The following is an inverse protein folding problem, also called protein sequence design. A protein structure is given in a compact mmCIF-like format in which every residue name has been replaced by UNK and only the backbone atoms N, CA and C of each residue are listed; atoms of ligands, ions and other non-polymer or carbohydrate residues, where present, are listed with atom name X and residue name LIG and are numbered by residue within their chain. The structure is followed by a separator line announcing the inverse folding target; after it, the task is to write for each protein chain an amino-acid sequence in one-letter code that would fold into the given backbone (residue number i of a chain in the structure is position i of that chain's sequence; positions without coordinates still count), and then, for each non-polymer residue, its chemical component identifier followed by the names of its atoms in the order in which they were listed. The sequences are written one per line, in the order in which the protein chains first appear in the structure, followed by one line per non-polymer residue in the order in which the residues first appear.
data_IF_872157737041
#
_entry.id   IF_872157737041
#
_cell.length_a   1.000
_cell.length_b   1.000
_cell.length_c   1.000
_cell.angle_alpha   90.00
_cell.angle_beta   90.00
_cell.angle_gamma   90.00
#
_symmetry.space_group_name_H-M   'P 1'
#
loop_
_entity.id
_entity.type
_entity.pdbx_description
1 polymer ?
#
# COMPACT_ATOMS: atom_id res chain seq x y z
N UNK A 1 -7.25 -27.10 -4.86
CA UNK A 1 -6.80 -25.17 -4.28
C UNK A 1 -6.97 -25.27 -3.09
N UNK A 2 -8.24 -25.69 -2.58
CA UNK A 2 -9.28 -25.27 -1.06
C UNK A 2 -8.18 -26.29 -0.40
N UNK A 3 -7.76 -27.66 0.19
CA UNK A 3 -7.11 -28.54 1.04
C UNK A 3 -5.58 -27.40 1.28
N UNK A 4 -4.80 -27.03 0.31
CA UNK A 4 -3.72 -26.21 0.28
C UNK A 4 -3.71 -25.32 1.18
N UNK A 5 -5.00 -24.41 0.50
CA UNK A 5 -5.47 -23.16 1.73
C UNK A 5 -5.17 -23.85 3.13
N UNK A 6 -6.34 -24.36 3.21
CA UNK A 6 -6.28 -25.02 4.75
C UNK A 6 -5.21 -25.09 5.33
N UNK A 7 -4.38 -25.91 4.97
CA UNK A 7 -2.82 -26.16 5.46
C UNK A 7 -2.29 -25.04 5.44
N UNK A 8 -2.18 -24.14 4.56
CA UNK A 8 -1.70 -23.16 4.53
C UNK A 8 -2.11 -22.15 6.19
N UNK A 9 -3.59 -21.88 6.17
CA UNK A 9 -4.27 -21.43 6.73
C UNK A 9 -3.87 -22.14 8.75
N UNK A 10 -3.88 -23.23 8.52
CA UNK A 10 -2.90 -24.02 9.67
C UNK A 10 -2.09 -23.90 10.42
N UNK A 11 -0.87 -23.42 9.04
CA UNK A 11 0.35 -23.55 9.66
C UNK A 11 0.65 -21.61 9.82
N UNK A 12 -0.18 -20.96 9.07
CA UNK A 12 -0.11 -19.42 9.32
C UNK A 12 -0.62 -19.46 10.81
N UNK A 13 -0.99 -19.95 11.92
CA UNK A 13 -2.31 -19.63 13.06
C UNK A 13 -0.98 -20.17 14.00
N UNK A 14 0.09 -21.57 13.20
CA UNK A 14 0.86 -21.69 14.70
C UNK A 14 1.91 -20.80 14.72
N UNK A 15 2.88 -20.98 15.76
CA UNK A 15 4.43 -20.28 16.33
C UNK A 15 4.80 -20.13 15.39
N UNK A 16 5.36 -20.81 14.41
CA UNK A 16 6.23 -21.53 13.29
C UNK A 16 6.15 -20.94 11.89
N UNK A 17 6.18 -19.55 11.81
CA UNK A 17 6.38 -19.20 10.60
C UNK A 17 7.35 -19.69 9.30
N UNK A 18 8.34 -19.87 10.11
CA UNK A 18 8.97 -21.20 9.07
C UNK A 18 8.20 -22.15 8.39
N UNK A 19 7.48 -22.72 8.93
CA UNK A 19 6.50 -24.13 8.68
C UNK A 19 5.74 -23.51 7.63
N UNK A 20 5.41 -22.14 7.33
CA UNK A 20 4.19 -21.95 6.49
C UNK A 20 5.39 -21.18 5.32
N UNK A 21 6.49 -21.00 5.30
CA UNK A 21 7.35 -20.41 4.10
C UNK A 21 7.48 -22.05 3.83
N UNK A 22 8.27 -23.12 4.27
CA UNK A 22 8.65 -24.25 4.12
C UNK A 22 7.49 -25.09 3.50
N UNK A 23 6.36 -24.91 3.79
CA UNK A 23 4.89 -25.40 2.84
C UNK A 23 5.28 -24.58 1.45
N UNK A 24 5.03 -23.07 2.01
CA UNK A 24 4.60 -22.45 0.49
C UNK A 24 5.86 -22.87 -0.54
N UNK A 25 7.35 -22.43 -0.47
CA UNK A 25 7.70 -23.16 -1.87
C UNK A 25 8.37 -24.54 -1.99
N UNK A 26 7.57 -25.48 -1.15
CA UNK A 26 7.66 -27.04 -1.50
C UNK A 26 6.46 -26.95 -2.46
N UNK A 27 5.40 -26.13 -2.63
CA UNK A 27 4.52 -26.24 -4.21
C UNK A 27 5.06 -26.38 -5.40
N UNK A 28 4.85 -27.34 -6.20
CA UNK A 28 5.02 -27.22 -7.34
C UNK A 28 4.87 -26.08 -8.31
N UNK A 29 3.32 -25.52 -8.13
CA UNK A 29 2.96 -23.41 -8.62
C UNK A 29 3.54 -22.39 -7.67
N UNK A 30 4.86 -22.14 -7.96
CA UNK A 30 5.43 -20.90 -6.93
C UNK A 30 4.15 -19.59 -7.42
N UNK A 31 3.66 -19.38 -8.27
CA UNK A 31 2.17 -18.27 -8.57
C UNK A 31 1.32 -18.90 -7.54
N UNK A 32 0.78 -19.90 -7.48
CA UNK A 32 -0.55 -20.36 -6.78
C UNK A 32 0.29 -19.83 -5.20
N UNK A 33 1.48 -20.71 -4.80
CA UNK A 33 2.02 -20.02 -3.52
C UNK A 33 1.72 -18.86 -3.36
N UNK A 34 1.99 -17.48 -4.05
CA UNK A 34 2.15 -16.06 -3.54
C UNK A 34 0.68 -16.02 -3.44
N UNK A 35 -0.47 -16.55 -4.47
CA UNK A 35 -1.69 -16.04 -4.61
C UNK A 35 -1.89 -16.54 -3.31
N UNK A 36 -2.11 -17.94 -2.15
CA UNK A 36 -2.16 -18.26 -0.77
C UNK A 36 -1.53 -17.44 -0.21
N UNK A 37 -0.43 -16.63 -0.15
CA UNK A 37 -0.04 -15.36 0.83
C UNK A 37 -1.27 -14.45 0.70
N UNK A 38 -0.94 -13.83 -0.40
CA UNK A 38 -1.64 -12.86 -0.71
C UNK A 38 -3.47 -12.97 0.20
N UNK A 39 -4.14 -14.11 -0.27
CA UNK A 39 -5.45 -14.27 0.42
C UNK A 39 -5.22 -14.79 2.07
N UNK A 40 -4.19 -15.44 2.53
CA UNK A 40 -4.03 -15.20 4.05
C UNK A 40 -3.74 -13.49 4.69
N UNK A 41 -2.64 -13.12 4.07
CA UNK A 41 -2.76 -12.19 4.57
C UNK A 41 -3.55 -10.70 4.60
N UNK A 42 -4.41 -10.92 3.75
CA UNK A 42 -5.78 -10.26 3.43
C UNK A 42 -6.79 -10.88 4.68
N UNK A 43 -6.31 -12.07 4.29
CA UNK A 43 -8.09 -12.84 6.00
C UNK A 43 -7.27 -11.92 7.39
N UNK A 44 -5.84 -12.12 7.96
CA UNK A 44 -5.02 -11.66 8.48
C UNK A 44 -5.75 -10.35 9.03
N UNK A 45 -5.68 -9.27 7.86
CA UNK A 45 -5.69 -7.93 7.97
C UNK A 45 -7.24 -8.12 8.09
N UNK A 46 -8.29 -8.10 6.90
CA UNK A 46 -9.41 -7.37 6.93
C UNK A 46 -10.31 -7.97 7.88
N UNK A 47 -10.15 -9.41 8.14
CA UNK A 47 -11.02 -10.29 8.99
C UNK A 47 -10.53 -10.37 10.79
N UNK A 48 -9.66 -10.48 10.89
CA UNK A 48 -8.39 -10.51 12.06
C UNK A 48 -8.10 -9.30 12.55
N UNK A 49 -8.00 -8.36 11.78
CA UNK A 49 -7.27 -6.95 12.67
C UNK A 49 -6.02 -7.46 13.14
N UNK A 50 -5.37 -8.62 12.37
CA UNK A 50 -4.35 -8.59 12.79
C UNK A 50 -2.91 -8.46 11.83
N UNK A 51 -2.62 -7.14 12.09
CA UNK A 51 -1.23 -6.59 11.23
C UNK A 51 -0.21 -7.19 11.19
N UNK A 52 0.50 -7.39 12.77
CA UNK A 52 1.35 -8.47 12.91
C UNK A 52 2.39 -9.53 11.81
N UNK A 53 0.28 -10.05 12.01
CA UNK A 53 0.81 -11.89 11.15
C UNK A 53 0.23 -11.43 9.39
N UNK A 54 -0.35 -10.08 9.34
CA UNK A 54 -0.45 -9.87 7.64
C UNK A 54 0.76 -9.35 6.96
N UNK A 55 0.94 -8.27 8.11
CA UNK A 55 2.47 -7.78 7.28
C UNK A 55 3.43 -9.26 7.19
N UNK A 56 3.75 -10.17 8.34
CA UNK A 56 4.72 -10.59 8.08
C UNK A 56 4.65 -11.85 6.68
N UNK A 57 3.14 -12.16 6.72
CA UNK A 57 2.81 -13.34 5.70
C UNK A 57 3.01 -12.35 4.39
N UNK A 58 2.43 -11.22 4.05
CA UNK A 58 3.05 -10.44 2.98
C UNK A 58 4.36 -10.37 2.74
N UNK A 59 5.11 -9.59 3.69
CA UNK A 59 6.40 -9.94 3.41
C UNK A 59 7.71 -11.20 3.12
N UNK A 60 6.94 -12.45 3.94
CA UNK A 60 6.92 -13.92 3.72
C UNK A 60 6.69 -13.94 1.87
N UNK A 61 5.09 -13.47 1.08
CA UNK A 61 5.35 -13.61 0.11
C UNK A 61 5.87 -12.99 -1.10
N UNK A 62 6.05 -11.61 -0.63
CA UNK A 62 7.08 -10.56 -1.34
C UNK A 62 8.59 -11.18 -1.63
N UNK A 63 9.37 -11.74 -0.22
CA UNK A 63 10.29 -12.43 -0.13
C UNK A 63 10.69 -13.46 -1.08
N UNK A 64 9.75 -14.57 -1.07
CA UNK A 64 9.70 -15.35 -1.90
C UNK A 64 9.29 -15.84 -3.47
N UNK A 65 8.23 -14.22 -3.56
CA UNK A 65 8.19 -14.01 -5.15
C UNK A 65 9.46 -13.40 -5.95
N UNK A 66 10.14 -12.70 -5.41
CA UNK A 66 11.71 -12.18 -5.50
C UNK A 66 12.37 -12.85 -5.71
N UNK A 67 12.74 -13.97 -4.99
CA UNK A 67 13.82 -14.99 -4.91
C UNK A 67 13.46 -15.86 -6.14
N UNK A 68 12.19 -16.56 -5.96
CA UNK A 68 12.07 -17.43 -7.16
C UNK A 68 11.69 -17.35 -8.87
N UNK A 69 11.96 -15.37 -8.94
CA UNK A 69 11.53 -14.84 -9.97
C UNK A 69 13.68 -14.95 -10.24
N UNK A 70 14.22 -14.92 -9.62
CA UNK A 70 15.67 -14.83 -10.32
C UNK A 70 15.99 -16.27 -11.41
N UNK A 71 16.11 -15.75 -12.66
CA UNK A 71 16.42 -17.09 -13.42
C UNK A 71 15.17 -18.03 -14.01
N UNK A 72 14.17 -17.36 -13.44
CA UNK A 72 12.44 -18.37 -13.73
C UNK A 72 11.83 -17.53 -15.09
N UNK A 73 11.45 -18.77 -16.05
CA UNK A 73 10.81 -18.61 -16.65
C UNK A 73 9.41 -18.28 -16.67
N UNK A 74 9.02 -18.30 -15.04
CA UNK A 74 7.80 -17.45 -15.31
C UNK A 74 8.09 -15.74 -14.22
N UNK A 75 9.21 -15.63 -14.41
CA UNK A 75 9.84 -14.12 -13.55
C UNK A 75 8.77 -12.93 -13.84
N UNK A 76 8.46 -12.74 -14.49
CA UNK A 76 7.37 -11.68 -14.75
C UNK A 76 6.26 -12.02 -14.11
N UNK A 77 5.53 -12.95 -14.10
CA UNK A 77 4.07 -13.17 -13.12
C UNK A 77 4.52 -13.36 -11.46
N UNK A 78 5.87 -13.90 -10.98
CA UNK A 78 6.32 -13.55 -9.43
C UNK A 78 6.68 -11.99 -9.27
N UNK A 79 7.21 -11.51 -9.76
CA UNK A 79 7.48 -10.23 -9.75
C UNK A 79 6.03 -9.45 -9.89
N UNK A 80 4.79 -9.72 -10.50
CA UNK A 80 3.95 -9.47 -10.07
C UNK A 80 2.85 -9.40 -9.42
N UNK A 81 3.13 -10.71 -8.74
CA UNK A 81 2.66 -11.24 -7.32
C UNK A 81 3.35 -10.88 -6.23
N UNK A 82 4.86 -10.40 -6.58
CA UNK A 82 5.49 -9.50 -5.72
C UNK A 82 5.31 -8.52 -5.48
N UNK A 83 4.92 -7.56 -6.72
CA UNK A 83 4.33 -6.31 -6.33
C UNK A 83 2.95 -6.24 -5.60
N UNK A 84 1.87 -6.80 -5.74
CA UNK A 84 0.71 -7.14 -5.07
C UNK A 84 1.26 -6.98 -3.69
N UNK A 85 2.17 -7.81 -2.98
CA UNK A 85 2.15 -8.06 -1.79
C UNK A 85 3.55 -6.91 -1.51
N UNK A 86 4.07 -6.28 -1.90
CA UNK A 86 4.25 -5.24 -1.76
C UNK A 86 3.65 -3.82 -1.55
N UNK A 87 2.65 -3.84 -2.45
CA UNK A 87 1.38 -2.81 -2.18
C UNK A 87 0.58 -3.08 -1.02
N UNK A 88 0.07 -4.26 -0.62
CA UNK A 88 -0.81 -4.69 0.34
C UNK A 88 0.13 -4.42 1.78
N UNK A 89 1.54 -4.78 1.66
CA UNK A 89 2.09 -4.52 3.11
C UNK A 89 2.08 -2.98 3.17
N UNK A 90 2.51 -2.10 2.15
CA UNK A 90 2.76 -0.66 2.91
C UNK A 90 0.78 0.00 3.07
N UNK A 91 0.32 -0.63 1.81
CA UNK A 91 -1.54 -0.01 2.21
C UNK A 91 -1.95 -0.36 3.69
N UNK A 92 -2.05 -1.73 4.33
CA UNK A 92 -1.91 -2.30 5.72
C UNK A 92 -1.67 -1.57 7.19
N UNK A 93 -0.68 -1.34 6.48
CA UNK A 93 -0.03 -0.26 7.71
C UNK A 93 -0.12 1.14 7.85
N UNK A 94 -1.20 2.10 6.71
CA UNK A 94 -1.49 3.07 6.62
C UNK A 94 -2.56 3.29 7.46
N UNK A 95 -2.13 4.49 8.66
CA UNK A 95 -3.23 5.03 9.28
C UNK A 95 -3.95 5.75 9.00
N UNK A 96 -3.92 6.13 7.66
CA UNK A 96 -5.26 6.90 7.46
C UNK A 96 -6.16 6.41 6.94
N UNK A 97 -6.66 5.40 6.89
CA UNK A 97 -7.78 4.34 7.31
C UNK A 97 -8.82 4.71 8.35
N UNK A 98 -7.90 5.17 9.21
CA UNK A 98 -8.68 4.76 10.34
C UNK A 98 -9.96 3.74 10.99
N UNK A 99 -9.02 2.42 10.64
CA UNK A 99 -9.59 1.16 10.66
C UNK A 99 -9.24 0.63 12.24
N UNK A 100 -10.81 0.07 12.72
CA UNK A 100 -10.87 -0.12 14.05
C UNK A 100 -10.03 -1.39 14.40
N UNK A 101 -9.63 -1.06 15.34
CA UNK A 101 -8.50 -2.57 16.09
C UNK A 101 -7.17 -2.50 15.74
N UNK A 102 -7.11 -1.43 14.52
CA UNK A 102 -5.66 -1.49 13.69
C UNK A 102 -4.86 -0.39 14.34
N UNK A 103 -3.73 -0.53 14.89
CA UNK A 103 -2.70 0.81 15.27
C UNK A 103 -1.40 0.17 14.93
N UNK A 104 -0.99 0.85 13.14
CA UNK A 104 -0.04 0.97 13.45
C UNK A 104 1.25 0.80 13.56
N UNK A 105 2.65 0.60 14.83
CA UNK A 105 3.78 0.99 15.34
C UNK A 105 4.63 1.79 14.86
N UNK A 106 5.18 1.73 14.87
CA UNK A 106 6.54 3.07 13.91
C UNK A 106 7.42 2.08 13.30
N UNK A 107 7.56 0.67 14.20
CA UNK A 107 7.92 -0.08 12.96
C UNK A 107 7.31 -0.47 11.78
N UNK A 108 5.78 -0.84 11.82
CA UNK A 108 4.81 -0.95 10.66
C UNK A 108 4.88 -0.05 9.32
N UNK A 109 5.24 1.24 10.22
CA UNK A 109 5.61 2.35 9.23
C UNK A 109 6.91 2.48 8.14
N UNK A 110 8.05 2.02 8.80
CA UNK A 110 9.72 1.60 8.67
C UNK A 110 9.16 0.61 7.32
N UNK A 111 8.72 -0.66 7.92
CA UNK A 111 8.12 -1.46 7.00
C UNK A 111 7.52 -1.43 5.67
N UNK A 112 6.72 -0.41 6.12
CA UNK A 112 5.63 -0.41 4.95
C UNK A 112 6.11 0.94 3.64
N UNK A 113 6.86 1.88 3.90
CA UNK A 113 8.06 2.43 3.12
C UNK A 113 8.81 1.66 2.41
N UNK A 114 9.74 0.53 2.97
CA UNK A 114 10.48 -0.04 2.18
C UNK A 114 9.65 -1.32 1.43
N UNK A 115 8.40 -1.16 1.61
CA UNK A 115 7.38 -2.02 0.44
C UNK A 115 6.94 -1.44 -0.17
N UNK A 116 6.59 -0.38 -0.21
CA UNK A 116 5.85 1.15 -0.95
C UNK A 116 7.08 1.25 -2.13
N UNK A 117 8.58 1.78 -1.75
CA UNK A 117 9.79 1.74 -2.70
C UNK A 117 10.03 0.16 -3.64
N UNK A 118 9.70 -1.07 -3.34
CA UNK A 118 9.28 -1.95 -3.70
C UNK A 118 8.75 -1.99 -4.04
N UNK A 119 7.50 -1.93 -4.39
CA UNK A 119 6.06 -1.52 -5.51
C UNK A 119 6.40 -1.06 -6.15
N UNK A 120 6.75 0.41 -6.05
CA UNK A 120 7.16 1.49 -7.21
C UNK A 120 8.12 1.03 -8.26
N UNK A 121 9.50 0.47 -7.85
CA UNK A 121 10.51 -0.59 -8.31
C UNK A 121 10.00 -1.58 -9.40
N UNK A 122 9.06 -2.31 -9.05
CA UNK A 122 8.81 -3.67 -9.63
C UNK A 122 7.38 -2.41 -10.85
N UNK A 123 6.56 -1.57 -10.26
CA UNK A 123 5.76 -1.06 -11.06
C UNK A 123 6.43 -0.60 -12.87
N UNK A 124 7.92 -0.21 -12.34
CA UNK A 124 8.44 0.40 -13.07
C UNK A 124 9.19 -0.65 -13.84
N UNK A 125 10.28 -1.37 -13.24
CA UNK A 125 10.41 -2.42 -13.80
C UNK A 125 9.61 -3.76 -15.05
N UNK A 126 8.47 -3.79 -14.33
CA UNK A 126 7.24 -4.46 -14.86
C UNK A 126 6.59 -4.08 -16.28
N UNK A 127 6.94 -2.70 -16.17
CA UNK A 127 6.39 -1.49 -17.47
C UNK A 127 4.30 -1.55 -16.60
N UNK A 128 4.41 -1.33 -16.05
CA UNK A 128 2.57 -1.47 -15.41
C UNK A 128 1.62 0.07 -16.18
N UNK A 129 2.38 0.67 -16.36
CA UNK A 129 1.96 1.89 -16.73
C UNK A 129 1.96 3.25 -15.82
N UNK A 130 2.00 4.02 -16.21
CA UNK A 130 1.83 5.41 -15.01
C UNK A 130 1.54 5.55 -14.08
N UNK A 131 -0.17 5.21 -14.11
CA UNK A 131 -0.91 4.70 -13.08
C UNK A 131 -0.50 4.28 -12.08
N UNK A 132 0.24 3.18 -12.53
CA UNK A 132 0.69 2.06 -11.28
C UNK A 132 1.89 2.81 -10.87
N UNK A 133 2.79 3.33 -11.10
CA UNK A 133 3.69 4.32 -11.11
C UNK A 133 2.91 5.28 -10.20
N UNK A 134 2.67 6.07 -10.45
CA UNK A 134 1.54 6.94 -9.46
C UNK A 134 1.25 6.53 -8.15
N UNK A 135 0.71 5.40 -8.04
CA UNK A 135 -0.13 4.80 -7.08
C UNK A 135 1.26 4.20 -6.01
N UNK A 136 2.51 3.96 -6.88
CA UNK A 136 3.60 3.83 -6.00
C UNK A 136 4.46 5.05 -5.13
N UNK A 137 4.10 6.07 -5.74
CA UNK A 137 4.87 7.00 -5.31
C UNK A 137 3.37 7.64 -4.02
N UNK A 138 2.00 7.78 -4.57
CA UNK A 138 1.59 7.83 -3.56
C UNK A 138 1.41 6.71 -1.65
N UNK A 139 1.81 5.84 -1.99
CA UNK A 139 1.95 4.68 -1.17
C UNK A 139 3.32 5.18 -0.33
N UNK A 140 4.16 5.40 -0.87
CA UNK A 140 5.62 6.69 -0.24
C UNK A 140 5.24 7.73 0.18
N UNK A 141 4.50 8.50 -0.38
CA UNK A 141 3.97 10.03 0.12
C UNK A 141 3.20 9.57 1.84
N UNK A 142 2.47 8.70 1.63
CA UNK A 142 1.24 8.26 2.40
C UNK A 142 2.57 7.73 3.82
N UNK A 143 3.51 6.65 3.71
CA UNK A 143 4.33 6.55 4.24
C UNK A 143 5.17 7.30 5.44
N UNK A 144 5.56 8.47 4.47
CA UNK A 144 6.35 9.29 4.59
C UNK A 144 5.50 10.58 5.69
N UNK A 145 4.35 10.64 5.42
CA UNK A 145 3.37 11.48 6.20
C UNK A 145 3.31 10.96 7.34
N UNK A 146 2.85 9.64 7.69
CA UNK A 146 2.97 8.87 8.96
C UNK A 146 3.99 8.70 9.70
N UNK A 147 5.69 8.86 9.16
CA UNK A 147 6.30 8.73 9.80
C UNK A 147 6.74 10.33 10.03
N UNK A 148 6.14 11.55 9.84
CA UNK A 148 6.73 13.12 10.41
C UNK A 148 7.44 13.44 9.21
N UNK A 149 7.31 13.01 8.13
CA UNK A 149 8.49 13.20 6.61
C UNK A 149 7.85 14.05 5.70
N UNK A 150 7.41 15.36 6.02
CA UNK A 150 6.57 16.21 5.71
C UNK A 150 6.75 16.42 4.14
N UNK A 151 7.87 17.38 3.81
CA UNK A 151 8.36 17.61 2.79
C UNK A 151 8.84 16.55 2.00
N UNK A 152 9.19 15.44 2.31
CA UNK A 152 9.55 14.12 1.25
C UNK A 152 8.06 13.63 1.08
N UNK A 153 7.18 13.44 2.01
CA UNK A 153 5.89 13.51 1.69
C UNK A 153 5.27 13.93 0.49
N UNK A 154 5.55 15.33 0.65
CA UNK A 154 4.82 16.59 -0.27
C UNK A 154 5.39 15.96 -2.06
N UNK A 155 6.70 15.93 -1.99
CA UNK A 155 7.20 15.41 -3.14
C UNK A 155 6.84 14.35 -4.04
N UNK A 156 6.74 13.05 -3.26
CA UNK A 156 6.24 12.26 -3.46
C UNK A 156 4.59 11.87 -3.72
N UNK A 157 3.71 12.63 -3.80
CA UNK A 157 2.53 13.09 -3.35
C UNK A 157 2.44 13.99 -5.34
N UNK A 158 3.00 15.03 -5.25
CA UNK A 158 3.41 15.68 -6.48
C UNK A 158 4.00 14.22 -7.76
N UNK A 159 5.05 14.05 -7.41
CA UNK A 159 5.42 12.37 -8.73
C UNK A 159 3.93 11.62 -8.67
N UNK A 160 3.25 11.09 -7.85
CA UNK A 160 2.39 10.68 -7.87
C UNK A 160 1.11 11.38 -8.95
N UNK A 161 0.71 12.57 -8.65
CA UNK A 161 0.24 13.51 -9.53
C UNK A 161 0.73 13.49 -11.33
N UNK A 162 1.87 13.89 -11.01
CA UNK A 162 2.80 14.12 -12.51
C UNK A 162 2.47 12.71 -13.50
N UNK A 163 2.30 11.37 -12.19
CA UNK A 163 2.38 10.00 -13.31
C UNK A 163 0.54 10.13 -13.37
N UNK A 164 -0.41 10.67 -12.65
CA UNK A 164 -1.68 10.18 -13.12
C UNK A 164 -1.72 11.37 -14.26
N UNK A 165 -1.36 12.47 -14.25
CA UNK A 165 -1.45 13.40 -15.80
C UNK A 165 -0.96 12.12 -16.88
N UNK A 166 0.17 11.85 -16.52
CA UNK A 166 0.74 11.02 -17.82
C UNK A 166 -0.15 10.25 -18.10
N UNK A 167 -1.31 9.20 -17.34
CA UNK A 167 -1.83 8.65 -16.99
C UNK A 167 -3.45 8.80 -17.99
N UNK A 168 -3.60 9.93 -17.55
CA UNK A 168 -4.49 10.99 -17.94
C UNK A 168 -5.70 10.20 -16.87
N UNK A 169 -5.54 10.25 -16.02
CA UNK A 169 -6.76 9.82 -15.02
C UNK A 169 -6.68 11.51 -13.84
N UNK A 170 -7.52 12.13 -14.30
CA UNK A 170 -8.13 13.64 -13.56
C UNK A 170 -8.24 13.47 -11.99
N UNK A 171 -9.16 12.13 -11.53
CA UNK A 171 -9.14 11.69 -10.46
C UNK A 171 -8.02 11.13 -9.66
N UNK A 172 -6.91 10.96 -10.02
CA UNK A 172 -5.57 10.14 -9.44
C UNK A 172 -5.18 10.83 -9.04
N UNK A 173 -4.81 12.25 -10.20
CA UNK A 173 -4.47 13.57 -10.07
C UNK A 173 -4.86 14.59 -8.91
N UNK A 174 -5.92 14.74 -9.12
CA UNK A 174 -7.11 15.25 -8.05
C UNK A 174 -6.76 14.79 -6.77
N UNK A 175 -6.74 13.61 -6.62
CA UNK A 175 -6.36 12.69 -4.90
C UNK A 175 -5.33 13.09 -4.83
N UNK A 176 -3.79 13.07 -5.55
CA UNK A 176 -2.44 12.79 -5.22
C UNK A 176 -2.24 14.49 -4.62
N UNK A 177 -3.15 15.67 -5.77
CA UNK A 177 -2.93 16.85 -4.76
C UNK A 177 -3.20 17.55 -3.83
N UNK A 178 -4.54 16.42 -3.14
CA UNK A 178 -5.58 16.60 -2.26
C UNK A 178 -4.82 16.05 -0.80
N UNK A 179 -3.72 14.71 -1.37
CA UNK A 179 -2.79 14.75 -0.26
C UNK A 179 -1.56 15.42 0.23
N UNK A 180 -1.21 16.11 -1.06
CA UNK A 180 -0.02 16.76 -1.15
C UNK A 180 -1.00 18.01 0.19
N UNK A 181 -1.89 19.05 -0.24
CA UNK A 181 -2.28 19.52 0.56
C UNK A 181 -2.66 19.55 2.11
N UNK A 182 -3.08 18.21 1.76
CA UNK A 182 -3.25 17.48 3.60
C UNK A 182 -2.26 17.62 4.24
N UNK A 183 -0.65 17.58 3.82
CA UNK A 183 0.22 17.25 4.17
C UNK A 183 1.08 18.01 4.45
N UNK A 184 0.71 19.75 4.17
CA UNK A 184 0.76 21.56 4.37
C UNK A 184 -0.32 21.53 5.51
N UNK A 185 -1.35 20.75 5.80
CA UNK A 185 -2.08 21.12 6.96
C UNK A 185 -1.51 20.46 8.35
N UNK A 186 -1.18 19.57 8.07
CA UNK A 186 -0.57 18.75 9.20
C UNK A 186 0.94 19.00 9.49
N UNK A 187 1.63 19.84 8.97
CA UNK A 187 2.75 20.38 8.82
C UNK A 187 2.55 21.53 10.05
N UNK A 188 1.42 22.64 9.18
CA UNK A 188 1.01 24.28 9.80
C UNK A 188 -0.40 24.33 10.39
N UNK A 189 -0.53 23.55 11.05
CA UNK A 189 -1.90 23.06 11.93
C UNK A 189 -2.51 24.82 12.43
N UNK A 190 -3.80 25.04 11.42
CA UNK A 190 -4.43 26.43 12.13
C UNK A 190 -4.29 27.54 10.49
N UNK A 191 -3.58 27.11 9.58
CA UNK A 191 -2.86 28.15 8.88
C UNK A 191 -4.32 28.24 8.03
N UNK A 192 -5.26 29.18 7.71
CA UNK A 192 -6.81 29.43 7.14
C UNK A 192 -6.28 29.31 6.04
N UNK A 193 -5.29 29.70 4.98
CA UNK A 193 -5.05 29.93 4.10
C UNK A 193 -4.98 28.44 2.94
N UNK A 194 -3.89 27.81 4.03
CA UNK A 194 -3.54 25.95 3.69
C UNK A 194 -5.42 25.73 3.64
N UNK A 195 -5.90 25.63 4.88
CA UNK A 195 -7.20 24.92 5.09
C UNK A 195 -8.14 25.51 4.08
N UNK A 196 -8.51 26.63 3.39
CA UNK A 196 -9.34 26.87 2.22
C UNK A 196 -8.51 26.32 1.00
N UNK A 197 -7.45 26.06 0.85
CA UNK A 197 -6.95 25.31 -0.41
C UNK A 197 -6.99 23.88 -0.06
N UNK A 198 -7.14 23.40 0.73
CA UNK A 198 -7.60 22.03 1.07
C UNK A 198 -9.26 21.86 0.66
N UNK A 199 -10.12 22.56 1.13
CA UNK A 199 -11.11 22.63 1.34
C UNK A 199 -11.94 22.56 -0.83
N UNK A 200 -11.14 24.20 -0.90
CA UNK A 200 -11.16 24.00 -3.32
C UNK A 200 -10.72 22.99 -3.78
N UNK A 201 -9.77 21.97 -3.20
CA UNK A 201 -9.48 20.68 -3.66
C UNK A 201 -10.25 19.47 -3.44
N UNK A 202 -10.94 19.36 -2.19
CA UNK A 202 -11.59 18.48 -1.84
C UNK A 202 -12.95 18.43 -2.67
N UNK A 203 -13.29 20.01 -2.69
CA UNK A 203 -14.83 20.43 -3.53
C UNK A 203 -14.95 19.89 -4.67
N UNK A 204 -13.47 20.39 -5.61
CA UNK A 204 -12.49 19.95 -7.23
C UNK A 204 -12.91 18.58 -7.29
N UNK A 205 -12.53 17.69 -6.26
CA UNK A 205 -12.25 16.55 -6.15
C UNK A 205 -14.14 15.71 -6.45
N UNK A 206 -14.34 16.09 -5.66
CA UNK A 206 -15.68 15.77 -5.42
C UNK A 206 -16.86 15.54 -6.96
N UNK A 207 -16.34 16.57 -7.71
CA UNK A 207 -16.81 17.07 -8.70
C UNK A 207 -16.40 16.20 -9.85
N UNK A 208 -15.56 15.54 -9.91
CA UNK A 208 -14.95 14.27 -10.90
C UNK A 208 -15.58 13.12 -10.49
N UNK A 209 -16.05 12.46 -11.30
CA UNK A 209 -16.68 10.82 -11.49
C UNK A 209 -15.59 9.91 -10.64
N UNK A 210 -15.92 9.37 -9.42
CA UNK A 210 -15.69 8.52 -8.49
C UNK A 210 -15.24 9.44 -7.43
N UNK A 211 -14.49 10.59 -8.07
CA UNK A 211 -13.74 11.51 -7.23
C UNK A 211 -14.31 11.87 -5.63
N UNK A 212 -15.65 11.85 -5.61
CA UNK A 212 -16.23 11.52 -4.23
C UNK A 212 -15.62 10.69 -3.04
N UNK A 213 -15.36 9.57 -3.34
CA UNK A 213 -14.62 8.66 -2.14
C UNK A 213 -13.35 8.78 -1.82
N UNK A 214 -12.53 9.29 -2.81
CA UNK A 214 -11.34 9.58 -2.39
C UNK A 214 -11.08 11.40 -1.60
N UNK A 215 -12.35 12.21 -2.10
CA UNK A 215 -12.56 12.96 -0.79
C UNK A 215 -12.62 12.57 0.44
N UNK A 216 -13.50 11.87 0.83
CA UNK A 216 -13.39 10.93 1.83
C UNK A 216 -12.51 9.93 2.59
N UNK A 217 -11.57 9.89 1.75
CA UNK A 217 -10.40 9.20 2.40
C UNK A 217 -9.46 10.04 2.85
N UNK A 218 -9.40 11.37 2.19
CA UNK A 218 -8.52 12.61 2.24
C UNK A 218 -9.19 13.20 4.06
N UNK A 219 -10.48 13.19 4.01
CA UNK A 219 -11.32 13.78 5.37
C UNK A 219 -10.43 12.71 6.18
N UNK A 220 -11.00 11.48 6.41
CA UNK A 220 -10.36 10.64 7.00
C UNK A 220 -9.03 10.22 7.50
N UNK A 221 -7.90 10.17 6.67
CA UNK A 221 -6.50 10.69 6.69
C UNK A 221 -6.42 11.83 7.98
N UNK A 222 -6.66 13.59 7.59
CA UNK A 222 -7.16 14.71 7.81
C UNK A 222 -7.40 14.34 9.83
N UNK A 223 -8.32 13.49 10.18
CA UNK A 223 -8.98 13.03 11.20
C UNK A 223 -7.90 12.63 12.14
N UNK A 224 -7.07 11.69 11.14
CA UNK A 224 -5.87 10.93 11.97
C UNK A 224 -4.97 12.08 12.15
N UNK A 225 -4.22 12.71 11.65
CA UNK A 225 -3.06 13.45 11.15
C UNK A 225 -3.44 14.51 11.61
N UNK A 226 -4.34 15.79 11.66
CA UNK A 226 -4.50 16.68 12.11
C UNK A 226 -5.20 16.94 13.53
N UNK A 227 -5.44 15.92 14.03
CA UNK A 227 -6.10 16.15 15.65
C UNK A 227 -5.10 16.20 16.69
#
# INVERSE_FOLDING_TARGET
MEGLIDTARELARSKDSASLVEFLVSLPDPVQALDICRSLANEAYWERKDLDRAMSIARAGLTIGLTLAVDSPQAFELKSEAKAMAFNLASFAWPGWDEDGIAPSHHHLIEALDAARTNLRLAVELEKGSIAVGRGHWMIGAALLALGRYQESIAEFLASRLSADEGRSDVESAMAEGYAALVRVVERPGDAAIEEELTEILDGLRAIDDGAAYADQIVIARKVFAS
#
